data_IF_565736311434
#
_entry.id   IF_565736311434
#
_cell.length_a   1.000
_cell.length_b   1.000
_cell.length_c   1.000
_cell.angle_alpha   90.00
_cell.angle_beta   90.00
_cell.angle_gamma   90.00
#
_symmetry.space_group_name_H-M   'P 1'
#
loop_
_entity.id
_entity.type
_entity.pdbx_description
1 polymer ?
#
# COMPACT_ATOMS: atom_id res chain seq x y z
N UNK A 1 25.52 -21.01 -42.34
CA UNK A 1 25.32 -19.82 -41.53
C UNK A 1 24.45 -20.02 -41.09
N UNK A 2 24.33 -20.32 -39.93
CA UNK A 2 22.91 -20.44 -38.23
C UNK A 2 23.58 -20.18 -36.97
N UNK A 3 22.93 -19.61 -36.73
CA UNK A 3 22.49 -19.30 -35.16
C UNK A 3 23.54 -19.12 -34.15
N UNK A 4 23.58 -18.35 -33.49
CA UNK A 4 23.55 -17.83 -31.96
C UNK A 4 23.40 -16.84 -31.52
N UNK A 5 22.51 -16.61 -30.84
CA UNK A 5 21.89 -15.37 -30.09
C UNK A 5 21.85 -15.43 -28.44
N UNK A 6 22.69 -16.03 -27.75
CA UNK A 6 22.27 -16.56 -26.83
C UNK A 6 22.14 -15.07 -25.86
N UNK A 7 21.07 -14.56 -24.51
CA UNK A 7 21.26 -13.48 -23.76
C UNK A 7 22.51 -13.95 -22.91
N UNK A 8 23.04 -12.72 -22.66
CA UNK A 8 24.24 -12.69 -21.33
C UNK A 8 23.88 -12.95 -19.79
N UNK A 9 23.92 -14.31 -19.32
CA UNK A 9 23.61 -14.59 -18.30
C UNK A 9 25.20 -14.85 -17.31
N UNK A 10 25.19 -13.88 -16.43
CA UNK A 10 25.78 -13.34 -15.39
C UNK A 10 25.83 -14.38 -14.46
N UNK A 11 26.80 -15.33 -14.16
CA UNK A 11 27.02 -16.63 -13.24
C UNK A 11 26.96 -15.42 -12.15
N UNK A 12 26.15 -16.10 -10.75
CA UNK A 12 25.90 -15.54 -9.88
C UNK A 12 26.29 -16.87 -8.65
N UNK A 13 27.70 -16.67 -8.25
CA UNK A 13 28.01 -18.08 -7.19
C UNK A 13 27.07 -18.26 -6.01
N UNK A 14 26.69 -19.82 -6.26
CA UNK A 14 26.25 -20.79 -5.55
C UNK A 14 25.90 -20.68 -3.98
N UNK A 15 27.02 -19.73 -3.32
CA UNK A 15 27.67 -20.30 -1.99
C UNK A 15 27.16 -19.37 -1.46
N UNK A 16 26.15 -18.40 -1.66
CA UNK A 16 26.05 -17.15 -0.75
C UNK A 16 24.77 -17.06 -0.11
N UNK A 17 24.02 -18.59 -0.24
CA UNK A 17 22.34 -18.38 0.33
C UNK A 17 21.55 -18.19 -0.53
N UNK A 18 21.56 -17.80 -1.97
CA UNK A 18 20.93 -17.91 -2.92
C UNK A 18 20.49 -16.08 -3.15
N UNK A 19 19.37 -15.65 -4.05
CA UNK A 19 18.85 -14.10 -4.06
C UNK A 19 18.29 -14.13 -2.66
N UNK A 20 17.76 -14.70 -2.02
CA UNK A 20 17.07 -14.65 -0.46
C UNK A 20 17.62 -13.79 0.24
N UNK A 21 19.37 -13.84 1.09
CA UNK A 21 20.05 -13.92 1.57
C UNK A 21 20.17 -12.31 1.74
N UNK A 22 20.78 -12.04 -0.15
CA UNK A 22 20.99 -10.69 -0.46
C UNK A 22 20.06 -9.66 -0.01
N UNK A 23 18.36 -10.06 -0.49
CA UNK A 23 17.49 -9.21 -0.33
C UNK A 23 17.21 -8.96 1.02
N UNK A 24 17.38 -10.25 2.01
CA UNK A 24 17.07 -9.93 3.66
C UNK A 24 18.33 -8.76 3.93
N UNK A 25 19.06 -8.01 3.36
CA UNK A 25 20.10 -7.05 3.83
C UNK A 25 19.80 -5.56 3.05
N UNK A 26 18.64 -5.64 2.21
CA UNK A 26 18.93 -4.27 1.05
C UNK A 26 17.62 -3.12 2.35
N UNK A 27 16.76 -4.06 2.93
CA UNK A 27 15.31 -2.93 3.21
C UNK A 27 14.55 -3.58 4.95
N UNK A 28 15.68 -3.42 5.67
CA UNK A 28 16.06 -4.19 6.87
C UNK A 28 15.43 -3.73 8.29
N UNK A 29 15.45 -2.87 8.21
CA UNK A 29 15.00 -2.64 9.98
C UNK A 29 13.34 -3.00 10.10
N UNK A 30 12.08 -2.26 9.27
CA UNK A 30 11.01 -2.64 9.53
C UNK A 30 10.38 -3.46 9.39
N UNK A 31 10.66 -4.85 8.50
CA UNK A 31 9.98 -6.43 7.81
C UNK A 31 10.52 -7.15 8.86
N UNK A 32 12.12 -7.24 9.26
CA UNK A 32 12.72 -8.09 9.78
C UNK A 32 11.93 -7.49 11.27
N UNK A 33 12.09 -6.46 11.81
CA UNK A 33 11.58 -6.38 12.87
C UNK A 33 10.45 -6.70 13.41
N UNK A 34 9.40 -6.44 12.34
CA UNK A 34 8.28 -7.00 12.44
C UNK A 34 7.73 -8.46 12.70
N UNK A 35 8.79 -9.20 11.71
CA UNK A 35 8.74 -10.77 10.99
C UNK A 35 9.64 -11.23 12.35
N UNK A 36 10.74 -11.02 13.14
CA UNK A 36 11.67 -11.72 14.31
C UNK A 36 10.76 -11.40 15.54
N UNK A 37 9.13 -10.25 15.61
CA UNK A 37 8.75 -10.06 16.81
C UNK A 37 9.15 -9.11 17.36
N UNK A 38 10.60 -8.68 17.38
CA UNK A 38 11.45 -7.92 17.88
C UNK A 38 10.86 -6.65 17.67
N UNK A 39 9.68 -5.70 18.11
CA UNK A 39 9.76 -4.05 17.46
C UNK A 39 8.27 -4.83 16.74
N UNK A 40 6.85 -5.14 16.68
CA UNK A 40 5.60 -4.77 17.34
C UNK A 40 5.41 -3.75 17.32
N UNK A 41 4.79 -2.76 16.84
CA UNK A 41 4.77 -1.60 17.68
C UNK A 41 3.99 -1.90 18.88
N UNK A 42 4.51 -1.20 20.31
CA UNK A 42 4.11 -1.51 21.03
C UNK A 42 3.19 0.07 21.59
N UNK A 43 3.61 0.90 20.97
CA UNK A 43 2.58 2.10 21.11
C UNK A 43 2.56 2.88 19.79
N UNK A 44 1.58 4.00 19.99
CA UNK A 44 1.80 5.03 19.13
C UNK A 44 2.61 5.47 18.13
N UNK A 45 3.90 5.49 18.89
CA UNK A 45 4.82 6.17 18.15
C UNK A 45 5.91 4.96 17.40
N UNK A 46 6.11 4.14 17.18
CA UNK A 46 6.24 2.84 16.49
C UNK A 46 5.27 2.89 15.20
N UNK A 47 4.03 3.22 15.31
CA UNK A 47 3.14 2.92 14.07
C UNK A 47 3.42 3.55 13.04
N UNK A 48 3.32 2.92 11.66
CA UNK A 48 4.00 3.74 10.56
C UNK A 48 2.83 4.72 10.25
N UNK A 49 1.65 3.96 10.42
CA UNK A 49 0.83 4.68 9.69
C UNK A 49 0.17 6.96 11.23
N UNK A 50 0.61 6.17 12.42
CA UNK A 50 1.00 7.94 13.48
C UNK A 50 2.24 8.42 12.60
N UNK A 51 3.31 7.86 11.77
CA UNK A 51 4.92 8.87 11.37
C UNK A 51 4.23 9.26 10.31
N UNK A 52 3.80 8.54 9.00
CA UNK A 52 3.40 9.03 7.46
C UNK A 52 2.83 10.42 7.76
N UNK A 53 2.25 10.77 8.46
CA UNK A 53 1.24 11.59 8.61
C UNK A 53 2.06 13.38 8.73
N UNK A 54 3.59 13.01 9.30
CA UNK A 54 4.28 13.94 10.02
C UNK A 54 5.29 14.33 9.01
N UNK A 55 5.40 13.57 7.51
CA UNK A 55 5.94 13.32 6.63
C UNK A 55 5.91 14.26 6.11
N UNK A 56 6.70 14.78 5.23
CA UNK A 56 6.62 15.08 3.55
C UNK A 56 5.82 14.15 2.36
N UNK A 57 4.43 14.22 1.81
CA UNK A 57 3.64 13.55 1.14
C UNK A 57 4.42 12.77 0.07
N UNK A 58 5.83 13.00 -0.53
CA UNK A 58 6.74 12.38 -1.47
C UNK A 58 7.24 11.27 -0.60
N UNK A 59 7.98 11.81 0.78
CA UNK A 59 8.70 10.66 1.75
C UNK A 59 7.56 9.46 1.95
N UNK A 60 6.26 10.21 2.01
CA UNK A 60 5.33 9.06 3.25
C UNK A 60 4.53 8.42 2.01
N UNK A 61 4.34 8.76 0.79
CA UNK A 61 3.78 8.11 -0.45
C UNK A 61 2.35 8.32 0.15
N UNK A 62 1.99 9.59 0.44
CA UNK A 62 0.71 10.30 1.15
C UNK A 62 0.52 11.00 -0.95
N UNK A 63 -0.76 10.08 -0.75
CA UNK A 63 -1.77 10.58 -1.90
C UNK A 63 -2.46 11.88 -1.87
N UNK A 64 -3.61 11.71 -0.67
CA UNK A 64 -4.44 12.74 -0.40
C UNK A 64 -4.15 12.82 1.16
N UNK A 65 -4.15 13.95 1.33
CA UNK A 65 -4.99 14.24 3.01
C UNK A 65 -6.44 14.65 3.09
N UNK A 66 -6.87 14.40 4.33
CA UNK A 66 -8.25 15.00 4.47
C UNK A 66 -8.51 15.49 6.20
N UNK A 67 -9.34 15.49 6.28
CA UNK A 67 -9.58 16.52 8.13
C UNK A 67 -9.34 14.76 8.82
N UNK A 68 -10.14 14.03 8.89
CA UNK A 68 -9.81 12.52 9.58
C UNK A 68 -9.13 11.68 9.28
N UNK A 69 -8.86 11.16 8.08
CA UNK A 69 -8.34 10.37 7.21
C UNK A 69 -7.44 11.13 5.97
N UNK A 70 -6.37 9.97 5.73
CA UNK A 70 -5.71 10.20 4.66
C UNK A 70 -5.47 8.77 3.79
N UNK A 71 -5.26 9.21 2.46
CA UNK A 71 -4.82 8.29 1.83
C UNK A 71 -3.59 7.80 1.06
N UNK A 72 -2.64 6.82 1.32
CA UNK A 72 -1.30 6.60 1.08
C UNK A 72 -1.57 5.32 -0.03
N UNK A 73 -0.22 5.33 -0.88
CA UNK A 73 0.38 4.30 -1.39
C UNK A 73 0.91 2.72 -0.64
N UNK A 74 0.42 1.86 -0.81
CA UNK A 74 0.92 0.66 -0.63
C UNK A 74 2.56 0.66 -0.57
N UNK A 75 3.52 0.40 0.60
CA UNK A 75 4.70 0.35 -0.38
C UNK A 75 5.16 -1.31 -1.08
N UNK A 76 4.05 -2.33 -0.64
CA UNK A 76 4.11 -3.50 -1.01
C UNK A 76 3.07 -3.80 -1.27
N UNK A 77 2.59 -3.55 -2.70
CA UNK A 77 1.47 -3.44 -3.36
C UNK A 77 1.28 -4.50 -4.20
N UNK A 78 0.11 -5.41 -4.11
CA UNK A 78 -0.37 -6.45 -4.92
C UNK A 78 -0.39 -5.50 -6.49
N UNK A 79 -1.10 -4.56 -6.97
CA UNK A 79 -1.52 -4.13 -7.88
C UNK A 79 -0.91 -2.99 -8.00
N UNK A 80 -0.10 -1.75 -9.03
CA UNK A 80 0.42 -0.82 -9.08
C UNK A 80 -1.21 0.52 -8.97
N UNK A 81 -1.32 1.14 -8.30
CA UNK A 81 -2.09 1.93 -7.87
C UNK A 81 -3.30 1.14 -6.75
N UNK A 82 -2.22 0.19 -5.53
CA UNK A 82 -2.99 -0.08 -4.45
C UNK A 82 -3.18 1.09 -3.10
N UNK A 83 -3.92 1.35 -2.88
CA UNK A 83 -4.18 3.05 -2.10
C UNK A 83 -4.77 2.06 -0.72
N UNK A 84 -3.49 2.62 0.50
CA UNK A 84 -4.20 2.60 1.79
C UNK A 84 -5.13 3.51 2.32
N UNK A 85 -6.91 3.53 2.69
CA UNK A 85 -7.00 4.86 3.49
C UNK A 85 -7.20 4.47 5.21
N UNK A 86 -6.05 5.67 5.31
CA UNK A 86 -5.89 5.29 7.34
C UNK A 86 -6.61 6.35 7.87
N UNK A 87 -7.47 6.40 8.86
CA UNK A 87 -7.62 7.49 10.02
C UNK A 87 -6.36 7.60 10.60
N UNK A 88 -6.57 9.39 10.72
CA UNK A 88 -5.34 9.66 11.11
C UNK A 88 -5.07 9.13 12.48
N UNK A 89 -6.65 8.87 13.90
CA UNK A 89 -6.50 8.45 14.76
C UNK A 89 -5.72 7.09 14.97
N UNK A 90 -4.95 6.77 15.63
CA UNK A 90 -4.76 5.57 16.35
C UNK A 90 -5.58 4.65 16.84
N UNK A 91 -6.37 4.13 15.95
CA UNK A 91 -7.56 3.21 16.33
C UNK A 91 -7.52 1.72 15.47
N UNK A 92 -7.48 0.84 16.21
CA UNK A 92 -7.65 -0.77 16.14
C UNK A 92 -8.38 -1.04 14.91
N UNK A 93 -10.01 -0.38 15.40
CA UNK A 93 -11.26 -1.44 14.73
C UNK A 93 -11.71 -0.68 14.17
N UNK A 94 -12.76 -1.19 13.66
CA UNK A 94 -13.37 -0.61 12.61
C UNK A 94 -14.93 0.18 13.63
N UNK A 95 -15.43 -0.49 14.49
CA UNK A 95 -16.43 -0.34 15.43
C UNK A 95 -16.03 1.16 16.45
N UNK A 96 -15.22 0.99 16.42
CA UNK A 96 -14.07 2.39 17.28
C UNK A 96 -14.35 3.54 16.54
N UNK A 97 -14.06 3.79 15.29
CA UNK A 97 -14.67 5.23 14.28
C UNK A 97 -15.77 6.06 14.61
N UNK A 98 -15.95 7.02 14.92
CA UNK A 98 -16.57 8.23 15.36
C UNK A 98 -17.17 8.59 13.46
N UNK A 99 -18.74 8.60 13.67
CA UNK A 99 -19.55 8.94 12.50
C UNK A 99 -18.72 9.55 11.62
N UNK A 100 -17.98 10.70 12.07
CA UNK A 100 -17.67 11.37 11.19
C UNK A 100 -16.45 10.89 10.14
N UNK A 101 -15.30 10.29 11.10
CA UNK A 101 -14.14 9.22 10.27
C UNK A 101 -15.14 8.23 9.67
N UNK A 102 -16.26 7.57 9.59
CA UNK A 102 -16.47 6.68 8.49
C UNK A 102 -17.12 6.54 7.67
N UNK A 103 -17.42 8.64 7.98
CA UNK A 103 -18.47 9.14 6.69
C UNK A 103 -16.94 9.41 5.58
N UNK A 104 -16.19 10.13 5.95
CA UNK A 104 -14.86 10.44 5.25
C UNK A 104 -13.81 9.41 4.71
N UNK A 105 -13.92 7.81 5.44
CA UNK A 105 -13.59 7.02 5.02
C UNK A 105 -13.73 6.60 3.72
N UNK A 106 -15.12 6.32 3.91
CA UNK A 106 -16.24 6.27 2.45
C UNK A 106 -16.25 7.34 1.67
N UNK A 107 -15.76 8.23 1.50
CA UNK A 107 -15.87 9.48 0.50
C UNK A 107 -14.48 9.38 -0.20
N UNK A 108 -13.37 8.96 1.20
CA UNK A 108 -11.79 9.10 0.02
C UNK A 108 -12.38 7.47 -0.30
N UNK A 109 -13.07 6.88 -0.28
CA UNK A 109 -12.63 5.46 -0.90
C UNK A 109 -13.37 5.44 -2.35
N UNK A 110 -14.55 6.25 -2.40
CA UNK A 110 -15.15 6.46 -3.58
C UNK A 110 -13.98 7.58 -4.25
N UNK A 111 -12.91 8.10 -3.93
CA UNK A 111 -12.63 9.39 -4.25
C UNK A 111 -11.41 8.55 -5.12
N UNK A 112 -10.83 7.66 -4.09
CA UNK A 112 -9.32 6.98 -4.73
C UNK A 112 -9.70 5.88 -5.88
N UNK A 113 -10.91 5.31 -5.71
CA UNK A 113 -11.40 4.07 -6.87
C UNK A 113 -11.74 4.73 -7.81
N UNK A 114 -12.17 6.40 -8.08
CA UNK A 114 -12.38 6.93 -9.16
C UNK A 114 -11.00 7.53 -9.37
N UNK A 115 -10.28 8.13 -8.97
CA UNK A 115 -8.95 8.69 -9.39
C UNK A 115 -7.74 7.34 -9.53
N UNK A 116 -7.89 6.06 -9.03
CA UNK A 116 -7.02 5.17 -9.67
C UNK A 116 -7.51 4.65 -11.15
N UNK A 117 -8.85 4.26 -11.27
CA UNK A 117 -9.80 4.32 -12.57
C UNK A 117 -9.21 5.31 -13.51
N UNK A 118 -9.44 6.15 -13.28
CA UNK A 118 -9.43 7.40 -14.34
C UNK A 118 -7.40 7.86 -14.83
N UNK A 119 -6.49 7.45 -13.75
CA UNK A 119 -5.37 7.48 -14.49
C UNK A 119 -5.03 5.84 -14.51
N UNK A 120 -4.94 4.91 -14.34
CA UNK A 120 -4.69 3.63 -14.22
C UNK A 120 -5.83 2.51 -15.32
N UNK A 121 -7.04 3.16 -15.87
CA UNK A 121 -7.96 2.21 -16.38
C UNK A 121 -8.36 0.86 -16.01
N UNK A 122 -8.17 1.08 -14.45
CA UNK A 122 -8.59 -0.33 -13.82
C UNK A 122 -9.83 -0.51 -14.16
N UNK A 123 -10.47 -1.89 -14.01
CA UNK A 123 -11.63 -2.65 -14.46
C UNK A 123 -12.40 -2.67 -13.06
N UNK A 124 -11.84 -2.76 -12.09
CA UNK A 124 -12.61 -3.06 -10.93
C UNK A 124 -11.87 -2.88 -9.50
N UNK A 125 -12.07 -3.26 -8.77
CA UNK A 125 -11.62 -3.18 -6.92
C UNK A 125 -11.74 -3.94 -6.23
N UNK A 126 -10.86 -4.61 -5.42
CA UNK A 126 -10.99 -5.28 -4.46
C UNK A 126 -11.05 -4.29 -2.64
N UNK A 127 -12.14 -4.06 -2.33
CA UNK A 127 -11.69 -2.96 -0.78
C UNK A 127 -12.38 -3.98 0.11
N UNK A 128 -11.43 -3.48 1.05
CA UNK A 128 -11.29 -4.45 2.30
C UNK A 128 -10.62 -4.28 3.53
N UNK A 129 -10.25 -4.25 4.69
CA UNK A 129 -9.78 -4.59 6.00
C UNK A 129 -9.91 -5.69 6.80
N UNK A 130 -8.39 -6.10 7.10
CA UNK A 130 -8.19 -7.13 8.31
C UNK A 130 -8.23 -6.62 9.24
N UNK A 131 -9.34 -7.17 10.13
CA UNK A 131 -9.50 -6.53 11.51
C UNK A 131 -8.88 -7.81 12.67
N UNK A 132 -7.70 -7.34 13.41
CA UNK A 132 -7.17 -7.92 14.47
C UNK A 132 -6.24 -8.85 14.04
N UNK A 133 -4.84 -9.24 14.76
CA UNK A 133 -3.92 -9.98 13.82
C UNK A 133 -4.43 -11.24 13.47
N UNK A 134 -5.31 -12.06 13.80
CA UNK A 134 -5.23 -13.33 13.62
C UNK A 134 -6.18 -13.29 11.84
N UNK A 135 -6.89 -12.13 11.71
CA UNK A 135 -7.48 -11.52 10.01
C UNK A 135 -6.73 -11.32 9.25
N UNK A 136 -4.99 -11.39 9.86
CA UNK A 136 -4.22 -11.04 8.62
C UNK A 136 -3.66 -10.00 8.66
N UNK A 137 -4.18 -8.99 9.74
CA UNK A 137 -4.11 -7.32 9.41
C UNK A 137 -2.29 -7.22 9.71
N UNK A 138 -1.60 -6.37 8.69
CA UNK A 138 -0.50 -6.30 8.57
C UNK A 138 0.39 -5.39 9.91
N UNK A 139 -0.74 -4.70 9.91
CA UNK A 139 -0.52 -3.01 11.54
C UNK A 139 -2.17 -3.49 11.86
N UNK A 140 -1.70 -4.45 13.04
CA UNK A 140 -3.32 -4.89 13.84
C UNK A 140 -3.85 -3.74 14.71
N UNK A 141 -3.03 -3.13 15.27
CA UNK A 141 -3.33 -1.63 16.27
C UNK A 141 -3.83 -0.49 15.51
N UNK A 142 -3.56 -0.46 14.36
CA UNK A 142 -4.30 0.70 13.45
C UNK A 142 -4.63 0.23 12.38
N UNK A 143 -6.30 1.08 12.17
CA UNK A 143 -6.73 0.13 11.10
C UNK A 143 -6.50 1.07 9.74
N UNK A 144 -6.32 0.18 8.74
CA UNK A 144 -6.44 0.76 7.34
C UNK A 144 -7.29 -0.39 6.16
N UNK A 145 -8.14 0.12 5.51
CA UNK A 145 -8.96 0.17 4.28
C UNK A 145 -7.86 0.11 3.10
N UNK A 146 -7.73 -1.10 2.51
CA UNK A 146 -7.31 -1.02 1.13
C UNK A 146 -8.53 -1.01 -0.11
N UNK A 147 -7.73 -0.40 -1.12
CA UNK A 147 -8.52 -0.34 -2.24
C UNK A 147 -7.77 -0.51 -3.12
N UNK A 148 -8.03 -2.20 -3.76
CA UNK A 148 -6.74 -2.87 -4.87
C UNK A 148 -7.39 -3.11 -6.13
N UNK A 149 -6.81 -1.91 -6.71
CA UNK A 149 -7.14 -1.98 -8.82
C UNK A 149 -7.19 -3.79 -9.40
N UNK A 150 -8.35 -3.54 -10.02
CA UNK A 150 -8.31 -4.98 -10.65
C UNK A 150 -8.32 -4.79 -12.26
N UNK A 151 -7.85 -5.73 -12.73
CA UNK A 151 -8.06 -6.35 -14.07
C UNK A 151 -8.27 -7.28 -14.92
N UNK A 152 -9.48 -7.11 -16.10
CA UNK A 152 -9.93 -8.73 -16.67
C UNK A 152 -8.80 -9.41 -16.77
N UNK A 153 -7.95 -10.67 -16.39
CA UNK A 153 -7.04 -11.63 -16.40
C UNK A 153 -5.81 -11.56 -15.47
N UNK A 154 -6.11 -10.35 -14.39
CA UNK A 154 -5.04 -10.47 -13.39
C UNK A 154 -5.34 -11.66 -12.23
N UNK A 155 -4.57 -11.82 -11.76
CA UNK A 155 -4.28 -12.94 -10.65
C UNK A 155 -5.62 -12.70 -9.47
N UNK A 156 -6.52 -13.58 -9.31
CA UNK A 156 -7.28 -13.29 -8.02
C UNK A 156 -6.74 -13.07 -6.65
N UNK A 157 -7.40 -13.22 -5.20
CA UNK A 157 -7.06 -12.48 -4.18
C UNK A 157 -6.02 -13.40 -3.77
N UNK A 158 -5.37 -14.50 -4.40
CA UNK A 158 -4.29 -15.49 -3.81
C UNK A 158 -2.89 -15.07 -4.92
N UNK A 159 -1.96 -14.81 -4.43
CA UNK A 159 -0.47 -14.86 -5.30
C UNK A 159 -0.10 -15.90 -6.16
N UNK A 160 -0.56 -16.07 -7.42
CA UNK A 160 -0.02 -17.51 -7.69
C UNK A 160 1.71 -16.64 -8.10
N UNK A 161 2.65 -17.02 -7.19
CA UNK A 161 3.66 -16.63 -7.22
C UNK A 161 4.52 -16.11 -8.72
N UNK A 162 4.29 -14.71 -8.58
CA UNK A 162 4.34 -13.53 -9.24
C UNK A 162 5.73 -12.91 -8.44
N UNK A 163 7.33 -13.27 -9.28
CA UNK A 163 7.99 -12.64 -8.88
C UNK A 163 8.06 -11.35 -9.71
N UNK A 164 7.11 -10.57 -9.73
CA UNK A 164 7.37 -9.54 -10.35
C UNK A 164 7.43 -8.14 -9.48
N UNK A 165 7.85 -7.85 -8.52
CA UNK A 165 8.75 -6.75 -7.77
C UNK A 165 8.19 -5.22 -8.51
N UNK A 166 7.25 -4.06 -8.10
CA UNK A 166 7.15 -2.95 -8.16
C UNK A 166 8.37 -2.68 -7.60
N UNK A 167 9.10 -1.55 -8.45
CA UNK A 167 10.32 -1.25 -7.95
C UNK A 167 9.96 0.04 -7.16
N UNK A 168 10.65 0.85 -6.41
CA UNK A 168 10.02 2.11 -5.44
C UNK A 168 10.21 3.17 -6.50
N UNK A 169 10.84 3.49 -7.87
CA UNK A 169 11.14 4.42 -8.55
C UNK A 169 9.37 4.73 -9.06
N UNK A 170 8.86 3.57 -9.34
CA UNK A 170 7.53 3.41 -10.03
C UNK A 170 6.25 4.09 -9.21
N UNK A 171 6.49 3.96 -7.55
CA UNK A 171 5.74 4.31 -6.87
C UNK A 171 5.53 5.54 -6.49
N UNK A 172 7.07 6.83 -6.33
CA UNK A 172 6.97 8.00 -6.83
C UNK A 172 6.19 8.70 -7.57
N UNK A 173 6.27 7.90 -8.66
CA UNK A 173 6.19 7.97 -10.32
C UNK A 173 4.15 8.20 -10.20
N UNK A 174 3.96 6.80 -10.03
CA UNK A 174 2.14 6.41 -9.23
C UNK A 174 1.79 7.92 -8.43
N UNK A 175 2.27 7.94 -7.25
CA UNK A 175 2.08 8.50 -6.50
C UNK A 175 1.60 10.10 -6.99
N UNK A 176 2.49 10.73 -7.61
CA UNK A 176 2.37 12.04 -8.21
C UNK A 176 1.54 12.10 -8.94
N UNK A 177 0.96 10.60 -10.43
CA UNK A 177 -0.19 10.82 -10.83
C UNK A 177 -1.48 10.63 -10.38
N UNK A 178 -1.44 10.02 -9.66
CA UNK A 178 -2.65 10.24 -8.35
C UNK A 178 -2.89 11.50 -7.64
N UNK A 179 -1.81 11.57 -6.91
CA UNK A 179 -1.99 12.69 -6.68
C UNK A 179 -2.61 13.96 -7.44
N UNK A 180 -1.74 14.20 -8.72
CA UNK A 180 -2.24 15.36 -9.04
C UNK A 180 -4.04 15.14 -9.76
N UNK A 181 -4.64 13.69 -9.75
CA UNK A 181 -5.71 13.47 -9.87
C UNK A 181 -6.68 13.99 -8.80
N UNK A 182 -6.71 14.10 -7.83
CA UNK A 182 -7.08 13.74 -6.78
C UNK A 182 -7.99 14.79 -6.69
N UNK A 183 -7.90 16.18 -6.70
CA UNK A 183 -9.14 17.08 -6.36
C UNK A 183 -10.50 17.30 -7.43
N UNK A 184 -10.00 16.98 -9.07
CA UNK A 184 -10.78 16.21 -10.06
C UNK A 184 -11.65 15.43 -10.00
N UNK A 185 -11.55 14.38 -8.53
CA UNK A 185 -12.27 13.77 -8.56
C UNK A 185 -12.78 13.14 -6.73
N UNK A 186 -12.30 14.30 -6.33
CA UNK A 186 -13.02 14.42 -4.62
C UNK A 186 -14.21 14.46 -4.45
N UNK A 187 -15.08 13.35 -3.60
CA UNK A 187 -16.39 13.63 -3.33
C UNK A 187 -16.38 14.65 -2.00
N UNK A 188 -17.56 16.23 -1.69
CA UNK A 188 -17.69 16.29 -1.01
C UNK A 188 -18.28 15.06 -0.04
N UNK A 189 -18.00 15.40 1.40
CA UNK A 189 -18.67 15.22 2.72
C UNK A 189 -19.59 15.99 2.55
N UNK A 190 -20.95 15.34 2.81
CA UNK A 190 -21.95 16.20 3.35
C UNK A 190 -22.02 16.93 4.57
N UNK A 191 -22.18 17.95 5.14
CA UNK A 191 -21.88 19.27 6.12
C UNK A 191 -23.04 18.33 7.00
N UNK A 192 -23.24 17.51 8.06
CA UNK A 192 -24.27 17.21 8.84
C UNK A 192 -25.40 18.19 9.23
#
# INVERSE_FOLDING_TARGET
>A
MSEDNAPYRVPVSSDDGGPATVFEHLWTPYRMAYIRGEGKPTGAHDCPFCVIPTLGDEEGLVVARGLSVFAVLNLYPYNAGHLMLVPYRHVPDYTDLTPEEVAELGAFTQTAMRVVRAVTGAHGFNIGMNQGAVAGAGIADHLHQHAVPRWGGDTNFMPVVGLTRVLPQVLGETRALLAGAWADHAVAVPEA
#
